data_IF_428554634658
#
_entry.id   IF_428554634658
#
_cell.length_a   1.000
_cell.length_b   1.000
_cell.length_c   1.000
_cell.angle_alpha   90.00
_cell.angle_beta   90.00
_cell.angle_gamma   90.00
#
_symmetry.space_group_name_H-M   'P 1'
#
loop_
_entity.id
_entity.type
_entity.pdbx_description
1 polymer ?
#
# COMPACT_ATOMS: atom_id res chain seq x y z
N UNK A 1 -8.45 -45.71 -7.17
CA UNK A 1 -10.03 -46.17 -7.69
C UNK A 1 -10.96 -46.22 -6.93
N UNK A 2 -10.51 -46.51 -5.62
CA UNK A 2 -11.93 -46.86 -4.68
C UNK A 2 -12.85 -45.74 -4.19
N UNK A 3 -12.35 -44.43 -4.32
CA UNK A 3 -13.35 -43.31 -4.36
C UNK A 3 -14.51 -42.68 -4.71
N UNK A 4 -14.37 -43.35 -6.41
CA UNK A 4 -15.10 -43.03 -7.18
C UNK A 4 -16.92 -42.73 -7.33
N UNK A 5 -17.02 -43.60 -5.79
CA UNK A 5 -19.04 -43.88 -6.18
C UNK A 5 -19.38 -43.50 -4.76
N UNK A 6 -18.46 -42.87 -3.52
CA UNK A 6 -18.80 -42.30 -2.39
C UNK A 6 -18.93 -41.28 -1.91
N UNK A 7 -17.77 -40.88 -2.37
CA UNK A 7 -17.46 -39.29 -2.01
C UNK A 7 -16.75 -38.64 -3.40
N UNK A 8 -17.94 -38.22 -4.31
CA UNK A 8 -17.54 -37.03 -5.77
C UNK A 8 -17.40 -36.07 -5.82
N UNK A 9 -16.74 -35.61 -4.11
CA UNK A 9 -16.23 -34.25 -3.86
C UNK A 9 -14.88 -34.43 -3.38
N UNK A 10 -14.56 -35.43 -2.95
CA UNK A 10 -13.38 -35.95 -2.56
C UNK A 10 -12.43 -36.27 -4.19
N UNK A 11 -13.18 -37.03 -4.44
CA UNK A 11 -12.51 -37.21 -5.82
C UNK A 11 -12.43 -36.28 -6.70
N UNK A 12 -13.41 -35.13 -6.75
CA UNK A 12 -13.00 -34.09 -7.71
C UNK A 12 -11.80 -33.38 -7.59
N UNK A 13 -11.87 -32.82 -6.17
CA UNK A 13 -10.60 -32.21 -5.27
C UNK A 13 -9.32 -32.92 -5.61
N UNK A 14 -9.11 -34.26 -5.42
CA UNK A 14 -8.01 -34.74 -5.72
C UNK A 14 -7.68 -34.96 -6.78
N UNK A 15 -8.48 -34.62 -7.70
CA UNK A 15 -8.42 -34.41 -9.35
C UNK A 15 -7.52 -33.23 -9.58
N UNK A 16 -8.14 -32.70 -9.26
CA UNK A 16 -8.00 -30.86 -9.13
C UNK A 16 -6.09 -30.58 -9.01
N UNK A 17 -5.97 -31.02 -7.55
CA UNK A 17 -4.47 -31.27 -6.93
C UNK A 17 -3.32 -32.23 -7.52
N UNK A 18 -4.63 -33.51 -8.51
CA UNK A 18 -2.99 -34.32 -9.28
C UNK A 18 -2.59 -33.18 -10.33
N UNK A 19 -3.53 -32.58 -11.21
CA UNK A 19 -3.18 -31.57 -12.28
C UNK A 19 -2.02 -30.56 -11.48
N UNK A 20 -2.60 -29.99 -10.61
CA UNK A 20 -1.30 -28.66 -10.72
C UNK A 20 -1.02 -29.39 -8.93
N UNK A 21 0.03 -30.01 -8.76
CA UNK A 21 0.39 -30.68 -6.93
C UNK A 21 0.79 -28.94 -6.12
N UNK A 22 1.59 -28.19 -6.67
CA UNK A 22 2.12 -26.66 -6.14
C UNK A 22 0.75 -25.76 -6.05
N UNK A 23 0.02 -25.86 -6.43
CA UNK A 23 -1.64 -24.95 -7.09
C UNK A 23 -2.34 -24.55 -5.07
N UNK A 24 -1.95 -23.61 -5.07
CA UNK A 24 -2.43 -23.04 -3.31
C UNK A 24 -4.28 -22.62 -4.09
N UNK A 25 -5.23 -23.25 -3.24
CA UNK A 25 -6.62 -22.90 -3.53
C UNK A 25 -7.01 -22.59 -2.34
N UNK A 26 -8.21 -21.55 -2.04
CA UNK A 26 -8.44 -20.96 -0.98
C UNK A 26 -9.82 -21.75 -0.60
N UNK A 27 -10.24 -22.08 0.33
CA UNK A 27 -11.50 -23.20 0.51
C UNK A 27 -12.76 -22.77 0.29
N UNK A 28 -12.60 -21.20 0.12
CA UNK A 28 -13.95 -20.77 -0.04
C UNK A 28 -14.31 -20.91 -1.56
N UNK A 29 -13.53 -21.34 -2.40
CA UNK A 29 -13.43 -20.88 -4.13
C UNK A 29 -13.66 -22.64 -4.32
N UNK A 30 -13.61 -23.59 -3.54
CA UNK A 30 -14.08 -25.20 -3.59
C UNK A 30 -15.60 -25.17 -3.52
N UNK A 31 -16.45 -24.13 -2.97
CA UNK A 31 -18.12 -23.97 -3.04
C UNK A 31 -18.40 -24.98 -1.63
N UNK A 32 -19.50 -24.71 -1.53
CA UNK A 32 -20.29 -25.09 -0.41
C UNK A 32 -20.29 -26.80 -0.39
N UNK A 33 -20.12 -27.03 0.81
CA UNK A 33 -20.00 -28.28 1.77
C UNK A 33 -18.63 -29.12 1.04
N UNK A 34 -17.16 -27.94 0.54
CA UNK A 34 -16.12 -28.81 0.15
C UNK A 34 -15.08 -28.65 1.54
N UNK A 35 -15.55 -27.86 2.54
CA UNK A 35 -14.69 -28.43 3.95
C UNK A 35 -14.86 -29.26 4.75
N UNK A 36 -15.64 -29.90 4.75
CA UNK A 36 -15.72 -31.88 5.14
C UNK A 36 -14.79 -32.41 4.48
N UNK A 37 -14.64 -32.20 2.97
CA UNK A 37 -14.17 -33.13 2.38
C UNK A 37 -12.69 -32.73 2.11
N UNK A 38 -12.35 -31.29 2.08
CA UNK A 38 -11.14 -31.41 2.35
C UNK A 38 -10.11 -31.38 3.94
N UNK A 39 -11.53 -31.46 4.75
CA UNK A 39 -10.61 -31.68 5.80
C UNK A 39 -10.23 -33.40 6.07
N UNK A 40 -10.96 -34.14 5.30
CA UNK A 40 -11.34 -35.56 5.62
C UNK A 40 -9.93 -36.29 4.55
N UNK A 41 -9.55 -35.55 3.80
CA UNK A 41 -8.15 -35.44 2.54
C UNK A 41 -6.81 -34.78 3.31
N UNK A 42 -7.36 -34.23 3.86
CA UNK A 42 -5.91 -33.34 4.94
C UNK A 42 -5.65 -34.62 6.17
N UNK A 43 -6.75 -35.13 6.63
CA UNK A 43 -6.52 -36.13 7.36
C UNK A 43 -5.82 -37.31 7.28
N UNK A 44 -6.50 -37.57 6.27
CA UNK A 44 -5.78 -38.72 5.20
C UNK A 44 -4.64 -38.82 4.41
N UNK A 45 -3.67 -37.42 4.80
CA UNK A 45 -2.43 -36.98 4.54
C UNK A 45 -2.63 -36.20 2.65
N UNK A 46 -3.61 -36.40 2.25
CA UNK A 46 -3.29 -35.92 0.67
C UNK A 46 -3.47 -34.53 0.27
N UNK A 47 -4.11 -33.66 1.32
CA UNK A 47 -3.96 -32.33 1.57
C UNK A 47 -3.20 -32.04 2.40
N UNK A 48 -2.31 -30.57 2.68
CA UNK A 48 -2.18 -29.73 3.81
C UNK A 48 -2.78 -28.49 3.47
N UNK A 49 -3.56 -28.91 4.91
CA UNK A 49 -4.34 -27.14 4.93
C UNK A 49 -3.48 -26.19 5.86
N UNK A 50 -3.10 -24.79 5.57
CA UNK A 50 -2.50 -23.63 5.92
C UNK A 50 -3.69 -22.66 6.07
N UNK A 51 -3.30 -21.65 6.78
CA UNK A 51 -3.87 -20.73 7.30
C UNK A 51 -3.22 -19.67 6.54
N UNK A 52 -3.59 -18.90 5.46
CA UNK A 52 -2.55 -17.55 5.13
C UNK A 52 -3.29 -16.40 5.34
N UNK A 53 -2.69 -15.33 6.27
CA UNK A 53 -3.73 -14.09 5.94
C UNK A 53 -3.64 -13.63 4.14
N UNK A 54 -4.69 -13.29 4.14
CA UNK A 54 -4.85 -12.87 2.55
C UNK A 54 -5.20 -11.38 2.78
N UNK A 55 -4.52 -10.67 2.24
CA UNK A 55 -4.58 -9.20 1.73
C UNK A 55 -5.57 -8.43 0.97
N UNK A 56 -6.37 -7.52 1.45
CA UNK A 56 -7.24 -7.05 0.91
C UNK A 56 -6.26 -6.09 0.08
N UNK A 57 -6.01 -6.14 -1.15
CA UNK A 57 -5.20 -5.00 -1.66
C UNK A 57 -6.31 -3.96 -2.39
N UNK A 58 -6.90 -2.56 -1.96
CA UNK A 58 -7.90 -2.09 -2.50
C UNK A 58 -7.58 -1.53 -4.08
N UNK A 59 -5.69 -1.85 -4.26
CA UNK A 59 -5.95 -1.66 -6.33
C UNK A 59 -5.85 -2.45 -6.95
N UNK A 60 -5.86 -4.03 -6.53
CA UNK A 60 -5.61 -5.01 -7.08
C UNK A 60 -6.36 -5.41 -8.42
N UNK A 61 -7.37 -4.91 -8.19
CA UNK A 61 -8.44 -5.07 -9.40
C UNK A 61 -8.42 -3.92 -11.01
N UNK A 62 -7.41 -3.39 -10.74
CA UNK A 62 -6.84 -2.58 -11.84
C UNK A 62 -5.31 -2.08 -12.35
N UNK A 63 -4.75 -3.22 -11.66
CA UNK A 63 -3.34 -3.58 -11.88
C UNK A 63 -3.11 -3.32 -13.57
N UNK A 64 -2.75 -2.24 -14.39
CA UNK A 64 -2.01 -1.68 -14.99
C UNK A 64 -0.04 -1.68 -14.58
N UNK A 65 0.67 -2.61 -15.21
CA UNK A 65 1.73 -3.31 -15.00
C UNK A 65 2.39 -1.68 -14.21
N UNK A 66 2.89 -1.61 -13.18
CA UNK A 66 3.23 -0.28 -12.86
C UNK A 66 5.03 -0.50 -12.63
N UNK A 67 5.21 -0.08 -13.99
CA UNK A 67 6.98 0.35 -14.11
C UNK A 67 7.64 1.33 -13.02
N UNK A 68 8.46 0.61 -12.82
CA UNK A 68 9.44 1.46 -12.46
C UNK A 68 9.82 2.55 -12.66
N UNK A 69 9.92 4.03 -11.80
CA UNK A 69 10.80 4.99 -12.31
C UNK A 69 11.90 5.64 -11.95
N UNK A 70 12.72 5.88 -12.30
CA UNK A 70 14.17 6.58 -12.07
C UNK A 70 13.68 7.64 -11.39
N UNK A 71 14.65 8.64 -10.06
CA UNK A 71 14.55 9.63 -10.50
C UNK A 71 14.98 10.70 -11.08
N UNK A 72 14.62 11.49 -11.60
CA UNK A 72 15.12 12.65 -12.37
C UNK A 72 15.73 13.47 -12.54
N UNK A 73 16.98 14.11 -13.14
CA UNK A 73 17.53 15.67 -13.09
C UNK A 73 16.87 16.56 -12.52
N UNK A 74 16.89 17.24 -11.10
CA UNK A 74 16.77 18.45 -10.70
C UNK A 74 17.36 19.31 -11.45
N UNK A 75 16.26 20.36 -12.19
CA UNK A 75 17.32 21.76 -12.28
C UNK A 75 17.38 22.54 -11.22
N UNK A 76 18.25 23.59 -11.05
CA UNK A 76 18.84 24.34 -10.35
C UNK A 76 18.17 24.78 -9.40
N UNK A 77 16.97 25.24 -9.63
CA UNK A 77 15.75 26.14 -8.36
C UNK A 77 15.25 24.62 -7.72
N UNK A 78 14.83 23.58 -8.23
CA UNK A 78 14.46 22.41 -7.59
C UNK A 78 15.34 21.81 -6.67
N UNK A 79 16.98 22.03 -7.19
CA UNK A 79 17.96 21.23 -6.49
C UNK A 79 18.30 22.05 -5.06
N UNK A 80 18.01 23.51 -5.51
CA UNK A 80 18.09 24.54 -4.10
C UNK A 80 17.05 23.95 -3.28
N UNK A 81 15.74 23.93 -3.38
CA UNK A 81 14.69 23.86 -2.54
C UNK A 81 14.80 22.43 -2.21
N UNK A 82 15.26 20.87 -2.89
CA UNK A 82 15.65 19.83 -2.28
C UNK A 82 16.57 20.15 -0.97
N UNK A 83 18.11 20.58 -1.39
CA UNK A 83 18.52 20.72 -0.49
C UNK A 83 17.90 20.95 1.12
N UNK A 84 17.06 22.25 0.76
CA UNK A 84 16.77 23.35 1.47
C UNK A 84 15.72 22.10 2.71
N UNK A 85 15.18 21.22 2.06
CA UNK A 85 14.06 20.17 2.45
C UNK A 85 14.92 19.13 2.98
N UNK A 86 16.16 18.37 2.64
CA UNK A 86 16.86 17.44 3.30
C UNK A 86 17.11 17.78 4.70
N UNK A 87 17.93 19.09 4.38
CA UNK A 87 18.51 19.74 5.50
C UNK A 87 17.54 19.60 7.36
N UNK A 88 16.37 19.87 7.13
CA UNK A 88 15.50 19.76 7.72
C UNK A 88 15.49 18.08 8.35
N UNK A 89 15.09 17.14 7.33
CA UNK A 89 14.77 15.78 7.67
C UNK A 89 16.15 15.17 8.90
N UNK A 90 15.58 15.36 9.63
CA UNK A 90 16.36 14.66 10.93
C UNK A 90 16.95 15.55 12.09
N UNK A 91 16.90 16.94 11.21
CA UNK A 91 17.51 18.13 12.40
C UNK A 91 16.27 18.06 14.02
N UNK A 92 16.84 18.55 14.75
CA UNK A 92 16.62 18.23 16.36
C UNK A 92 15.26 19.38 16.43
N UNK A 93 15.26 20.42 15.43
CA UNK A 93 14.02 21.69 15.61
C UNK A 93 13.58 21.41 14.18
N UNK A 94 13.26 20.72 13.34
CA UNK A 94 12.64 20.95 12.39
C UNK A 94 11.68 22.28 11.80
N UNK A 95 12.20 22.85 10.71
CA UNK A 95 11.16 24.11 10.24
C UNK A 95 10.20 23.51 9.19
N UNK A 96 8.65 24.10 9.06
CA UNK A 96 7.78 23.95 8.58
C UNK A 96 8.59 24.51 6.95
N UNK A 97 8.54 24.04 5.56
CA UNK A 97 9.12 24.69 4.62
C UNK A 97 7.17 24.90 3.49
N UNK A 98 7.47 25.96 2.76
CA UNK A 98 6.38 26.43 1.77
C UNK A 98 7.38 26.01 0.41
N UNK A 99 6.65 24.90 -0.20
CA UNK A 99 7.29 24.83 -1.73
C UNK A 99 6.62 25.66 -2.98
N UNK A 100 6.43 26.54 -3.12
CA UNK A 100 5.99 27.54 -3.97
C UNK A 100 6.71 27.17 -5.77
N UNK A 101 5.57 26.85 -5.99
CA UNK A 101 5.71 27.17 -7.34
C UNK A 101 4.20 26.58 -8.23
N UNK A 102 4.24 27.14 -9.72
CA UNK A 102 3.02 26.52 -10.51
C UNK A 102 2.95 25.36 -10.76
N UNK A 103 1.85 24.56 -11.37
CA UNK A 103 1.65 23.45 -11.92
C UNK A 103 2.42 23.32 -12.71
N UNK A 104 3.18 22.06 -13.00
CA UNK A 104 3.98 21.54 -13.76
C UNK A 104 5.75 22.22 -13.56
N UNK A 105 5.47 22.91 -12.55
CA UNK A 105 7.14 23.41 -12.38
C UNK A 105 8.08 22.37 -12.07
N UNK A 106 7.21 20.77 -11.72
CA UNK A 106 8.39 19.58 -10.70
C UNK A 106 8.10 19.59 -9.46
N UNK A 107 7.23 20.09 -8.85
CA UNK A 107 7.18 19.88 -7.30
C UNK A 107 7.34 18.50 -6.71
N UNK A 108 6.66 17.84 -7.48
CA UNK A 108 6.61 16.62 -7.32
C UNK A 108 7.63 15.96 -7.20
N UNK A 109 8.65 16.12 -8.49
CA UNK A 109 9.71 15.32 -8.50
C UNK A 109 10.39 16.04 -7.37
N UNK A 110 10.60 17.30 -6.42
CA UNK A 110 11.74 17.10 -5.10
C UNK A 110 10.58 16.70 -3.93
N UNK A 111 9.11 16.16 -4.12
CA UNK A 111 8.84 15.36 -3.15
C UNK A 111 9.18 13.98 -3.24
N UNK A 112 9.19 13.49 -4.40
CA UNK A 112 10.09 11.53 -4.08
C UNK A 112 10.89 11.82 -4.18
N UNK A 113 11.91 12.62 -4.47
CA UNK A 113 13.57 12.34 -4.50
C UNK A 113 13.46 12.85 -2.33
N UNK A 114 13.06 13.85 -1.80
CA UNK A 114 13.28 13.88 -0.45
C UNK A 114 12.24 12.67 0.39
N UNK A 115 11.22 12.17 0.00
CA UNK A 115 10.79 10.60 0.58
C UNK A 115 11.89 9.92 0.47
N UNK A 116 12.49 9.72 -1.08
CA UNK A 116 13.53 8.83 -0.80
C UNK A 116 14.94 8.80 0.05
N UNK A 117 15.10 9.84 0.53
CA UNK A 117 16.23 10.87 1.31
C UNK A 117 15.94 9.95 2.75
N UNK A 118 14.54 11.05 3.16
CA UNK A 118 14.32 10.33 4.42
C UNK A 118 14.37 8.59 5.01
N UNK A 119 14.09 7.84 3.47
CA UNK A 119 13.72 6.71 3.85
C UNK A 119 14.91 5.83 4.07
N UNK A 120 16.39 6.52 3.31
CA UNK A 120 17.50 5.96 3.15
C UNK A 120 18.23 6.23 4.36
N UNK A 121 17.59 7.06 5.58
CA UNK A 121 17.77 6.92 6.71
C UNK A 121 17.27 6.76 7.69
N UNK A 122 16.03 5.48 7.24
CA UNK A 122 15.34 4.83 7.97
C UNK A 122 14.32 5.46 8.70
N UNK A 123 14.02 6.67 7.99
CA UNK A 123 12.29 7.24 8.30
C UNK A 123 11.24 6.64 7.54
N UNK A 124 10.32 6.83 7.99
CA UNK A 124 9.23 7.57 7.57
C UNK A 124 8.26 8.15 6.60
N UNK A 125 7.26 8.06 5.76
CA UNK A 125 6.83 9.31 4.86
C UNK A 125 5.06 9.58 5.10
N UNK A 126 5.02 10.69 5.32
CA UNK A 126 3.32 10.92 5.12
C UNK A 126 2.91 11.86 4.07
N UNK A 127 2.01 11.50 3.28
CA UNK A 127 1.98 12.14 1.99
C UNK A 127 0.18 13.07 2.29
N UNK A 128 -0.25 13.72 2.77
CA UNK A 128 -1.56 14.58 2.75
C UNK A 128 -1.38 14.93 1.13
N UNK A 129 -3.04 14.67 0.65
CA UNK A 129 -3.82 15.07 -0.62
C UNK A 129 -4.85 15.36 -0.13
N UNK A 130 -5.19 16.37 -1.06
CA UNK A 130 -7.02 16.63 -0.87
C UNK A 130 -7.47 15.63 -1.11
N UNK A 131 -9.03 15.15 -0.42
CA UNK A 131 -9.21 14.06 -0.24
C UNK A 131 -10.30 13.74 -1.72
N UNK A 132 -10.73 14.63 -2.23
CA UNK A 132 -10.91 14.40 -3.62
C UNK A 132 -10.05 14.52 -4.48
N UNK A 133 -8.97 14.75 -4.69
CA UNK A 133 -7.46 14.99 -5.49
C UNK A 133 -7.10 13.74 -4.90
N UNK A 134 -7.35 12.54 -4.07
CA UNK A 134 -6.51 11.13 -4.37
C UNK A 134 -6.53 11.05 -5.19
N UNK A 135 -5.54 11.52 -6.35
CA UNK A 135 -5.01 11.20 -7.73
C UNK A 135 -4.99 10.10 -8.01
N UNK A 136 -5.27 9.14 -8.71
CA UNK A 136 -4.91 7.73 -8.97
C UNK A 136 -3.10 7.95 -9.20
N UNK A 137 -3.39 9.20 -10.60
CA UNK A 137 -1.95 10.27 -10.62
C UNK A 137 -0.64 9.77 -9.46
N UNK A 138 -1.20 10.63 -8.31
CA UNK A 138 -0.20 10.68 -7.59
C UNK A 138 0.29 9.42 -6.60
N UNK A 139 -1.00 8.45 -6.34
CA UNK A 139 -0.60 7.55 -5.77
C UNK A 139 0.39 6.32 -6.67
N UNK A 140 -0.09 6.83 -8.31
CA UNK A 140 0.71 5.62 -9.51
C UNK A 140 1.91 6.60 -9.01
N UNK A 141 2.60 7.64 -9.13
CA UNK A 141 3.68 8.33 -9.06
C UNK A 141 4.68 7.44 -7.87
N UNK A 142 4.36 7.88 -7.21
CA UNK A 142 4.45 7.02 -5.60
C UNK A 142 4.78 5.30 -6.05
N UNK A 143 3.89 4.95 -6.08
CA UNK A 143 4.19 3.59 -5.97
C UNK A 143 5.18 3.02 -7.55
N UNK A 144 5.07 4.02 -8.63
CA UNK A 144 5.88 3.75 -9.47
C UNK A 144 7.62 3.95 -8.84
N UNK A 145 7.79 4.78 -8.23
CA UNK A 145 9.09 5.73 -7.56
C UNK A 145 9.55 4.78 -7.04
N UNK A 146 8.62 3.81 -6.34
CA UNK A 146 9.37 2.92 -5.24
C UNK A 146 8.75 1.48 -5.32
N UNK A 147 8.74 1.14 -6.22
CA UNK A 147 8.04 -0.39 -6.72
C UNK A 147 9.04 -1.30 -6.48
N UNK A 148 10.85 -0.81 -7.04
CA UNK A 148 11.91 -2.02 -6.28
C UNK A 148 12.03 -1.61 -4.54
N UNK A 149 10.91 -1.12 -3.75
CA UNK A 149 10.53 -1.79 -2.67
C UNK A 149 9.34 -1.91 -2.47
N UNK A 150 9.23 -3.45 -2.21
CA UNK A 150 8.00 -3.96 -2.60
C UNK A 150 7.08 -3.61 -1.30
N UNK A 151 6.30 -3.44 -1.23
CA UNK A 151 4.88 -2.80 -0.80
C UNK A 151 5.37 -1.74 0.40
N UNK A 152 6.05 -0.79 -0.03
CA UNK A 152 6.68 0.35 0.65
C UNK A 152 5.48 1.75 1.01
N UNK A 153 4.59 1.50 0.02
CA UNK A 153 3.28 2.49 -0.14
C UNK A 153 2.09 1.92 0.30
N UNK A 154 1.15 2.53 1.07
CA UNK A 154 -0.07 2.22 1.82
C UNK A 154 -0.87 3.46 1.12
N UNK A 155 -1.99 3.18 1.48
CA UNK A 155 -2.52 4.05 0.31
C UNK A 155 -4.22 4.34 1.39
N UNK A 156 -4.39 5.67 2.17
CA UNK A 156 -5.64 5.68 3.37
C UNK A 156 -6.54 7.16 2.63
N UNK A 157 -7.64 6.22 2.48
CA UNK A 157 -8.99 7.34 2.04
C UNK A 157 -10.23 6.81 2.98
N UNK A 158 -11.14 7.47 2.55
CA UNK A 158 -13.00 7.17 2.89
C UNK A 158 -13.40 5.91 2.14
N UNK A 159 -12.81 5.92 0.61
CA UNK A 159 -13.60 4.40 0.08
C UNK A 159 -12.82 3.08 0.51
N UNK A 160 -12.41 3.20 1.65
CA UNK A 160 -11.77 1.79 1.51
C UNK A 160 -12.49 1.14 3.02
N UNK A 161 -13.04 -0.06 2.51
CA UNK A 161 -13.92 -0.87 3.09
C UNK A 161 -13.06 -0.90 4.36
N UNK A 162 -13.81 -1.56 5.98
CA UNK A 162 -13.00 -1.84 7.10
C UNK A 162 -11.74 -2.69 6.97
N UNK A 163 -11.84 -3.85 6.27
CA UNK A 163 -11.11 -4.96 6.11
C UNK A 163 -10.01 -4.38 5.46
N UNK A 164 -9.46 -3.27 4.09
CA UNK A 164 -8.47 -3.07 3.75
C UNK A 164 -8.29 -2.00 4.45
N UNK A 165 -8.96 -1.12 5.33
CA UNK A 165 -8.46 0.07 6.24
C UNK A 165 -7.29 -0.65 7.22
N UNK A 166 -7.90 -1.51 7.75
CA UNK A 166 -7.57 -2.88 8.99
C UNK A 166 -6.18 -2.84 8.42
N UNK A 167 -5.89 -3.80 6.80
CA UNK A 167 -4.61 -4.64 6.44
C UNK A 167 -3.59 -3.12 6.08
N UNK A 168 -4.34 -1.92 5.71
CA UNK A 168 -3.38 -0.92 5.73
C UNK A 168 -1.96 -0.34 6.99
N UNK A 169 -3.32 -0.52 7.38
CA UNK A 169 -3.03 0.29 9.02
C UNK A 169 -2.18 -0.74 9.56
N UNK A 170 -2.23 -1.88 9.36
CA UNK A 170 -1.06 -3.16 10.03
C UNK A 170 -0.09 -3.39 9.58
N UNK A 171 -0.26 -3.09 8.03
CA UNK A 171 1.29 -2.83 7.15
C UNK A 171 1.92 -1.80 7.85
N UNK A 172 1.35 -0.57 8.01
CA UNK A 172 2.23 0.66 8.64
C UNK A 172 2.67 0.14 9.64
N UNK A 173 2.10 0.37 10.78
CA UNK A 173 2.25 -0.27 11.97
C UNK A 173 3.86 -1.19 12.05
N UNK A 174 3.84 -2.40 11.10
CA UNK A 174 4.77 -3.31 11.01
C UNK A 174 5.83 -2.85 10.92
N UNK A 175 5.98 -1.58 10.37
CA UNK A 175 6.87 -0.92 9.35
C UNK A 175 6.74 -1.60 7.66
N UNK A 176 5.69 -2.76 7.33
CA UNK A 176 5.88 -3.00 5.94
C UNK A 176 6.08 -1.71 4.61
N UNK A 177 5.03 -0.90 5.02
CA UNK A 177 4.85 0.51 4.50
C UNK A 177 5.10 1.02 5.43
N UNK A 178 6.51 2.01 4.57
CA UNK A 178 7.14 3.02 4.65
C UNK A 178 6.76 4.67 4.38
N UNK A 179 5.74 4.54 3.19
CA UNK A 179 5.27 5.63 2.65
C UNK A 179 3.60 5.44 3.03
N UNK A 180 2.79 6.53 3.58
CA UNK A 180 1.48 6.52 3.82
C UNK A 180 1.00 7.55 2.43
N UNK A 181 0.19 7.86 2.15
CA UNK A 181 -0.52 8.75 1.02
C UNK A 181 -1.97 8.54 1.40
N UNK A 182 -2.30 9.84 1.57
CA UNK A 182 -4.14 9.50 1.99
C UNK A 182 -4.75 10.76 2.29
N UNK A 183 -5.63 10.90 2.27
CA UNK A 183 -6.59 12.40 2.64
C UNK A 183 -6.11 12.75 3.89
N UNK A 184 -6.98 13.78 4.85
CA UNK A 184 -6.97 14.75 5.49
C UNK A 184 -6.79 13.11 6.74
N UNK A 185 -7.49 11.90 7.05
CA UNK A 185 -7.90 11.01 8.22
C UNK A 185 -6.24 10.21 8.22
N UNK A 186 -5.26 10.74 7.47
CA UNK A 186 -3.69 9.46 7.28
C UNK A 186 -3.01 10.44 8.45
N UNK A 187 -3.21 11.72 8.98
CA UNK A 187 -2.72 12.21 9.56
C UNK A 187 -2.80 10.98 11.02
N UNK A 188 -3.33 9.95 11.12
CA UNK A 188 -3.47 9.28 12.62
C UNK A 188 -2.83 7.73 11.77
N UNK A 189 -2.21 7.56 10.53
CA UNK A 189 -1.69 6.38 10.26
C UNK A 189 -0.91 6.52 11.36
N UNK A 190 -0.36 4.89 11.74
CA UNK A 190 0.54 4.98 12.83
C UNK A 190 2.45 4.53 12.58
N UNK A 191 2.36 5.64 11.52
CA UNK A 191 4.12 5.76 10.86
C UNK A 191 4.92 5.48 12.40
N UNK A 192 6.02 4.35 12.49
CA UNK A 192 7.24 4.95 13.32
C UNK A 192 7.94 5.71 12.57
N UNK A 193 8.67 6.25 13.35
CA UNK A 193 9.94 6.67 12.78
C UNK A 193 9.34 7.86 11.65
N UNK A 194 8.32 8.63 11.68
CA UNK A 194 8.22 9.78 11.32
C UNK A 194 9.42 10.64 10.54
N UNK A 195 9.49 11.07 9.83
CA UNK A 195 10.65 11.88 9.29
C UNK A 195 9.98 12.99 8.19
N UNK A 196 8.91 12.32 7.01
CA UNK A 196 8.77 13.78 6.27
C UNK A 196 7.08 13.60 5.95
N UNK A 197 6.47 14.59 6.52
CA UNK A 197 5.04 14.98 6.02
C UNK A 197 5.16 15.63 4.69
N UNK A 198 4.52 15.33 3.98
CA UNK A 198 4.02 16.37 2.55
C UNK A 198 2.95 16.64 2.89
N UNK A 199 2.50 17.87 2.44
CA UNK A 199 1.00 18.13 2.24
C UNK A 199 0.88 19.07 0.85
N UNK A 200 0.71 18.54 -0.04
CA UNK A 200 0.16 18.72 -1.42
C UNK A 200 -1.43 19.54 -1.62
N UNK A 201 -1.06 20.35 -2.51
CA UNK A 201 -1.95 22.03 -2.93
C UNK A 201 -3.33 22.21 -1.22
N UNK A 202 -2.01 22.66 -0.36
CA UNK A 202 -1.71 23.14 1.39
C UNK A 202 -3.36 24.43 1.15
N UNK A 203 -2.99 24.97 0.36
CA UNK A 203 -4.23 25.79 0.03
C UNK A 203 -5.60 25.23 0.02
N UNK A 204 -6.04 24.07 -0.76
CA UNK A 204 -7.30 23.33 -0.51
C UNK A 204 -7.95 23.56 0.77
N UNK A 205 -9.18 23.91 0.63
CA UNK A 205 -9.93 23.86 2.30
C UNK A 205 -10.67 22.47 2.42
N UNK A 206 -10.48 21.74 1.93
CA UNK A 206 -10.66 20.17 2.16
C UNK A 206 -9.65 19.49 3.56
N UNK A 207 -8.52 20.51 3.71
CA UNK A 207 -7.92 19.83 4.52
C UNK A 207 -8.36 20.44 6.22
N UNK A 208 -9.95 20.94 6.35
CA UNK A 208 -10.29 22.23 7.04
C UNK A 208 -11.67 20.77 7.52
N UNK A 209 -11.75 20.35 8.98
CA UNK A 209 -12.97 19.59 8.89
C UNK A 209 -14.38 20.57 9.04
N UNK A 210 -15.11 20.56 8.51
CA UNK A 210 -16.30 21.43 8.92
C UNK A 210 -17.28 21.04 9.85
N UNK A 211 -17.41 19.84 10.52
CA UNK A 211 -17.66 19.02 11.57
C UNK A 211 -17.31 18.44 12.87
N UNK A 212 -17.50 18.36 13.86
CA UNK A 212 -17.10 17.92 15.04
C UNK A 212 -16.39 16.55 14.84
N UNK A 213 -15.46 15.81 15.67
CA UNK A 213 -14.13 16.83 16.12
C UNK A 213 -13.19 17.73 15.22
N UNK A 214 -13.51 19.28 15.51
CA UNK A 214 -12.34 19.90 14.71
C UNK A 214 -11.23 20.28 15.15
#
# INVERSE_FOLDING_TARGET
EKLSRRAKRQFALLGLVRHAPEKRLAVSDLGDGSAAAVKSLAEAGWLRIETEELRRDPEADGVEEILESAPLPLNDAQQCAYQEVIAEIGAENPKPILLLGVTGSGKTEVYLQAARHALDMGKTVLVLVPEISLTPQTVRRFKSRFAAMQDAVAVMHSNLSQGERFDEWHRIRKGVARIVIGARSAVFAPLPNLGLILVDEEHENTYKQESVPR
#
